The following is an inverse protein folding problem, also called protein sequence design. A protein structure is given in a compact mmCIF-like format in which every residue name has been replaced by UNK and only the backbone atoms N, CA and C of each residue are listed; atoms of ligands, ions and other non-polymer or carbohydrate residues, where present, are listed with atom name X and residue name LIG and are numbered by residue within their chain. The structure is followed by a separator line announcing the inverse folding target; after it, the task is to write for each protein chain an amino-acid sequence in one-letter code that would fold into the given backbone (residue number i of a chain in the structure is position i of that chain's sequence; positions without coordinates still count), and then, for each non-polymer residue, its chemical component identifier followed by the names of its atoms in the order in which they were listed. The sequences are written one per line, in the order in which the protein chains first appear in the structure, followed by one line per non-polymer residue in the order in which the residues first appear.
data_IF_329881455954
#
_entry.id   IF_329881455954
#
_cell.length_a   1.000
_cell.length_b   1.000
_cell.length_c   1.000
_cell.angle_alpha   90.00
_cell.angle_beta   90.00
_cell.angle_gamma   90.00
#
_symmetry.space_group_name_H-M   'P 1'
#
loop_
_entity.id
_entity.type
_entity.pdbx_description
1 polymer ?
#
# COMPACT_ATOMS: atom_id res chain seq x y z
N UNK A 1 14.27 -5.20 -16.81
CA UNK A 1 13.67 -5.23 -15.34
C UNK A 1 12.27 -4.55 -15.42
N UNK A 2 11.34 -5.46 -15.25
CA UNK A 2 9.90 -5.35 -14.56
C UNK A 2 9.66 -5.23 -12.99
N UNK A 3 8.88 -4.01 -12.74
CA UNK A 3 8.66 -3.19 -11.41
C UNK A 3 8.82 -4.61 -9.96
N UNK A 4 8.18 -5.54 -10.60
CA UNK A 4 8.21 -6.69 -9.35
C UNK A 4 10.00 -6.88 -9.36
N UNK A 5 10.53 -7.16 -10.46
CA UNK A 5 12.49 -7.20 -9.76
C UNK A 5 12.93 -6.75 -9.14
N UNK A 6 12.54 -5.19 -9.63
CA UNK A 6 12.84 -3.85 -8.96
C UNK A 6 12.72 -4.27 -7.27
N UNK A 7 11.07 -4.38 -7.19
CA UNK A 7 10.92 -4.19 -5.42
C UNK A 7 11.76 -5.76 -4.88
N UNK A 8 11.75 -6.77 -5.88
CA UNK A 8 12.22 -8.37 -5.04
C UNK A 8 13.72 -7.77 -4.74
N UNK A 9 14.18 -7.27 -5.71
CA UNK A 9 15.49 -7.18 -5.96
C UNK A 9 16.46 -6.12 -4.97
N UNK A 10 15.33 -5.01 -4.52
CA UNK A 10 15.65 -3.86 -3.56
C UNK A 10 16.41 -4.15 -1.90
N UNK A 11 16.46 -3.14 -1.68
CA UNK A 11 16.98 -2.89 -0.27
C UNK A 11 15.98 -3.51 0.84
N UNK A 12 16.33 -4.62 1.79
CA UNK A 12 15.38 -4.96 2.84
C UNK A 12 13.77 -4.15 3.63
N UNK A 13 14.69 -2.65 3.78
CA UNK A 13 13.97 -1.86 4.05
C UNK A 13 13.07 -1.41 3.68
N UNK A 14 13.08 -1.31 1.59
CA UNK A 14 12.03 -1.18 0.68
C UNK A 14 10.79 -2.24 1.10
N UNK A 15 11.43 -3.69 0.79
CA UNK A 15 10.48 -4.31 0.78
C UNK A 15 10.21 -5.27 2.14
N UNK A 16 10.22 -4.10 3.18
CA UNK A 16 9.46 -4.63 4.53
C UNK A 16 8.38 -3.35 4.54
N UNK A 17 8.33 -2.55 4.27
CA UNK A 17 7.29 -1.03 3.69
C UNK A 17 6.50 -1.88 2.78
N UNK A 18 6.61 -2.55 1.89
CA UNK A 18 5.88 -2.74 0.76
C UNK A 18 4.94 -4.20 1.40
N UNK A 19 5.90 -4.79 1.71
CA UNK A 19 4.88 -5.38 3.24
C UNK A 19 3.81 -5.35 3.77
N UNK A 20 4.50 -5.07 4.69
CA UNK A 20 3.66 -3.93 6.06
C UNK A 20 2.19 -3.37 5.07
N UNK A 21 2.34 -2.51 4.35
CA UNK A 21 1.19 -2.40 3.13
C UNK A 21 0.23 -3.80 2.55
N UNK A 22 0.72 -4.80 2.69
CA UNK A 22 0.24 -5.56 1.92
C UNK A 22 0.31 -6.23 0.30
N UNK A 23 1.61 -5.82 0.40
CA UNK A 23 2.38 -5.95 -0.83
C UNK A 23 2.05 -5.04 -1.77
N UNK A 24 0.90 -4.07 -1.73
CA UNK A 24 0.07 -3.38 -2.66
C UNK A 24 0.76 -2.26 -3.05
N UNK A 25 1.04 -1.79 -3.97
CA UNK A 25 2.39 -0.78 -4.55
C UNK A 25 1.61 -0.81 -5.96
N UNK A 26 2.10 0.57 -6.40
CA UNK A 26 1.38 1.10 -8.12
C UNK A 26 3.16 2.21 -8.23
N UNK A 27 2.63 2.34 -9.94
CA UNK A 27 3.82 2.86 -10.59
C UNK A 27 3.25 4.31 -10.94
N UNK A 28 3.75 5.42 -11.33
CA UNK A 28 3.20 5.98 -11.84
C UNK A 28 5.02 6.93 -12.95
N UNK A 29 4.71 6.99 -14.16
CA UNK A 29 5.45 7.71 -15.04
C UNK A 29 5.12 9.25 -15.34
N UNK A 30 5.29 9.92 -14.21
CA UNK A 30 5.00 11.50 -14.02
C UNK A 30 4.92 12.63 -15.24
N UNK A 31 6.13 11.92 -16.43
CA UNK A 31 6.44 12.58 -17.22
C UNK A 31 5.20 11.70 -18.97
N UNK A 32 4.29 11.16 -17.96
CA UNK A 32 3.81 10.90 -19.67
C UNK A 32 2.40 11.46 -19.32
N UNK A 33 1.92 11.69 -19.91
CA UNK A 33 -0.02 12.52 -19.70
C UNK A 33 -1.37 11.17 -20.13
N UNK A 34 -0.52 9.86 -19.38
CA UNK A 34 -1.28 8.87 -19.69
C UNK A 34 -2.45 8.50 -18.45
N UNK A 35 -4.03 8.74 -18.76
CA UNK A 35 -4.90 9.09 -17.68
C UNK A 35 -5.09 7.21 -17.34
N UNK A 36 -4.56 6.21 -18.03
CA UNK A 36 -4.90 4.77 -17.57
C UNK A 36 -3.61 4.39 -16.18
N UNK A 37 -2.86 5.21 -16.15
CA UNK A 37 -2.28 5.41 -14.84
C UNK A 37 -2.98 5.49 -13.41
N UNK A 38 -3.58 6.67 -13.85
CA UNK A 38 -5.16 6.90 -12.91
C UNK A 38 -5.80 5.90 -12.21
N UNK A 39 -6.41 5.51 -13.70
CA UNK A 39 -7.47 4.48 -13.55
C UNK A 39 -7.17 3.10 -13.18
N UNK A 40 -5.79 2.69 -13.37
CA UNK A 40 -5.44 1.46 -12.56
C UNK A 40 -5.59 2.34 -11.00
N UNK A 41 -4.97 3.07 -10.78
CA UNK A 41 -4.93 3.68 -9.29
C UNK A 41 -6.01 3.65 -8.54
N UNK A 42 -7.26 4.02 -9.55
CA UNK A 42 -8.54 4.48 -8.75
C UNK A 42 -9.06 2.84 -8.64
N UNK A 43 -8.80 1.92 -9.72
CA UNK A 43 -9.37 0.48 -9.33
C UNK A 43 -9.01 -0.35 -8.40
N UNK A 44 -7.27 -0.41 -7.94
CA UNK A 44 -6.49 -0.68 -6.76
C UNK A 44 -7.00 -0.03 -5.54
N UNK A 45 -7.71 1.12 -5.61
CA UNK A 45 -8.02 2.22 -4.14
C UNK A 45 -9.22 1.26 -4.05
N UNK A 46 -10.10 0.96 -5.31
CA UNK A 46 -11.60 0.41 -4.68
C UNK A 46 -11.39 -0.98 -4.36
N UNK A 47 -10.77 -1.71 -4.71
CA UNK A 47 -10.44 -2.89 -4.23
C UNK A 47 -9.66 -3.26 -3.18
N UNK A 48 -8.97 -1.88 -2.14
CA UNK A 48 -8.70 -1.97 -1.31
C UNK A 48 -10.04 -1.35 -0.18
N UNK A 49 -11.06 -0.71 -0.50
CA UNK A 49 -11.99 -0.31 0.28
C UNK A 49 -12.83 -1.57 0.09
N UNK A 50 -12.93 -2.42 -0.39
CA UNK A 50 -13.98 -3.82 -1.40
C UNK A 50 -13.48 -4.73 0.40
N UNK A 51 -12.04 -4.48 0.33
CA UNK A 51 -11.10 -5.23 1.38
C UNK A 51 -11.33 -5.32 2.76
N UNK A 52 -11.72 -3.67 3.09
CA UNK A 52 -11.83 -3.03 4.01
C UNK A 52 -13.64 -3.10 4.16
N UNK A 53 -14.13 -4.06 3.74
CA UNK A 53 -15.66 -4.02 4.03
C UNK A 53 -16.56 -2.39 3.92
N UNK A 54 -16.02 -2.03 2.96
CA UNK A 54 -16.62 0.01 2.73
C UNK A 54 -15.68 0.63 3.92
N UNK A 55 -15.08 0.24 4.95
CA UNK A 55 -14.26 1.20 6.13
C UNK A 55 -13.65 2.26 5.52
N UNK A 56 -13.17 2.93 6.39
CA UNK A 56 -12.12 3.76 6.02
C UNK A 56 -11.36 3.59 7.71
N UNK A 57 -10.15 4.25 7.13
CA UNK A 57 -8.81 4.26 8.69
C UNK A 57 -9.68 5.54 9.49
N UNK A 58 -9.26 4.88 10.83
CA UNK A 58 -10.22 6.16 11.88
C UNK A 58 -8.74 6.08 13.46
N UNK A 59 -8.83 7.20 13.58
CA UNK A 59 -8.12 7.24 14.77
C UNK A 59 -8.97 6.16 15.93
N UNK A 60 -9.19 5.71 15.82
CA UNK A 60 -9.83 4.85 16.69
C UNK A 60 -9.05 3.44 16.49
N UNK A 61 -8.97 2.98 15.54
CA UNK A 61 -8.05 1.82 14.71
C UNK A 61 -6.42 2.42 14.95
N UNK A 62 -6.03 3.37 14.78
CA UNK A 62 -4.46 4.11 15.02
C UNK A 62 -4.14 3.87 16.46
N UNK A 63 -5.21 3.99 17.41
CA UNK A 63 -5.16 3.87 19.00
C UNK A 63 -4.91 2.53 19.64
N UNK A 64 -5.79 1.46 18.94
CA UNK A 64 -5.50 -0.14 19.39
C UNK A 64 -4.54 -0.26 18.46
N UNK A 65 -3.91 -0.41 17.31
CA UNK A 65 -2.76 -0.84 16.88
C UNK A 65 -1.87 0.04 17.81
N UNK A 66 -1.37 0.87 18.24
CA UNK A 66 -0.39 1.49 19.08
C UNK A 66 -0.70 0.88 20.34
N UNK A 67 -1.81 0.57 21.31
CA UNK A 67 -1.66 -0.11 22.38
C UNK A 67 -1.78 -1.27 22.10
N UNK A 68 -1.94 -1.90 21.04
CA UNK A 68 -1.56 -3.42 20.78
C UNK A 68 0.13 -3.70 21.19
N UNK A 69 0.85 -2.56 20.13
CA UNK A 69 2.57 -2.13 20.12
C UNK A 69 3.31 -2.29 21.12
N UNK A 70 1.82 -1.34 22.30
CA UNK A 70 2.65 -1.06 23.63
C UNK A 70 2.89 -2.86 24.53
N UNK A 71 2.05 -3.58 24.68
CA UNK A 71 1.68 -4.69 25.42
C UNK A 71 2.47 -5.33 25.18
N UNK A 72 3.08 -5.50 24.08
CA UNK A 72 4.22 -6.48 23.04
C UNK A 72 5.91 -6.36 23.58
N UNK A 73 5.72 -5.03 24.82
CA UNK A 73 7.45 -4.62 25.21
C UNK A 73 6.73 -5.65 26.44
#
# INVERSE_FOLDING_TARGET
MTIQEYVRDNSPDLRRVIQSCGNRFHVFDNRKRDRNQVVQLIRKIGDMVARNRGTYYTDAMYEEVQAAAKKQK
#
